data_IF_177381663218
#
_entry.id   IF_177381663218
#
_cell.length_a   1.000
_cell.length_b   1.000
_cell.length_c   1.000
_cell.angle_alpha   90.00
_cell.angle_beta   90.00
_cell.angle_gamma   90.00
#
_symmetry.space_group_name_H-M   'P 1'
#
loop_
_entity.id
_entity.type
_entity.pdbx_description
1 polymer ?
#
# COMPACT_ATOMS: atom_id res chain seq x y z
N UNK A 1 0.68 7.26 -2.77
CA UNK A 1 1.73 6.77 -2.42
C UNK A 1 1.62 5.54 -2.76
N UNK A 2 2.73 4.88 -3.55
CA UNK A 2 3.03 3.32 -2.87
C UNK A 2 4.36 3.02 -2.58
N UNK A 3 3.96 2.41 -1.70
CA UNK A 3 5.59 2.04 -0.53
C UNK A 3 5.05 0.51 -0.03
N UNK A 4 6.61 0.18 0.71
CA UNK A 4 6.77 -0.88 1.06
C UNK A 4 6.49 -1.29 2.92
N UNK A 5 6.22 -0.08 3.28
CA UNK A 5 6.32 -0.34 4.98
C UNK A 5 4.79 0.30 5.05
N UNK A 6 4.16 0.19 6.17
CA UNK A 6 2.79 0.09 6.60
C UNK A 6 2.28 1.43 7.33
N UNK A 7 3.39 1.69 7.84
CA UNK A 7 3.50 3.11 8.73
C UNK A 7 3.46 4.36 7.94
N UNK A 8 4.95 4.08 7.76
CA UNK A 8 5.29 5.04 7.15
C UNK A 8 5.26 5.60 6.07
N UNK A 9 5.05 4.63 4.91
CA UNK A 9 4.74 5.09 3.46
C UNK A 9 2.80 5.10 3.74
N UNK A 10 2.31 4.08 3.87
CA UNK A 10 0.87 3.73 3.53
C UNK A 10 0.20 4.74 4.89
N UNK A 11 0.05 4.69 5.84
CA UNK A 11 -0.27 5.06 7.13
C UNK A 11 0.35 6.85 6.87
N UNK A 12 1.69 7.04 6.63
CA UNK A 12 2.10 8.68 6.46
C UNK A 12 1.39 9.38 5.04
N UNK A 13 1.08 8.47 4.01
CA UNK A 13 0.09 8.75 2.94
C UNK A 13 -1.14 9.38 3.53
N UNK A 14 -1.71 8.40 3.56
CA UNK A 14 -3.08 8.31 4.23
C UNK A 14 -3.46 10.08 5.48
N UNK A 15 -2.42 10.20 6.41
CA UNK A 15 -2.35 10.74 6.98
C UNK A 15 -2.47 12.42 6.41
N UNK A 16 -1.84 12.33 5.08
CA UNK A 16 -2.09 13.78 4.36
C UNK A 16 -2.80 13.56 3.10
N UNK A 17 -4.12 12.95 3.20
CA UNK A 17 -4.90 12.65 2.18
C UNK A 17 -4.76 11.96 0.96
N UNK A 18 -4.01 10.96 0.84
CA UNK A 18 -3.05 10.39 -0.16
C UNK A 18 -3.78 9.13 -0.43
N UNK A 19 -4.17 8.57 -0.99
CA UNK A 19 -4.09 7.10 -1.10
C UNK A 19 -2.76 6.04 -0.71
N UNK A 20 -3.00 5.20 -0.23
CA UNK A 20 -1.47 4.07 0.46
C UNK A 20 -1.91 2.74 -0.28
N UNK A 21 -0.88 2.42 -1.10
CA UNK A 21 -0.81 1.05 -1.74
C UNK A 21 0.82 0.55 -1.19
N UNK A 22 0.31 -1.04 -0.54
CA UNK A 22 1.76 -1.60 0.08
C UNK A 22 2.15 -2.45 -1.12
N UNK A 23 3.08 -2.42 -0.96
CA UNK A 23 4.29 -3.81 -1.72
C UNK A 23 4.68 -4.86 -0.91
N UNK A 24 4.87 -5.86 -1.32
CA UNK A 24 5.92 -7.05 -0.60
C UNK A 24 7.05 -6.75 -0.81
N UNK A 25 7.79 -6.26 -1.76
CA UNK A 25 9.20 -6.12 -2.54
C UNK A 25 10.07 -5.55 -1.81
N UNK A 26 10.26 -5.19 -0.64
CA UNK A 26 10.81 -4.48 0.70
C UNK A 26 10.91 -4.97 2.13
N UNK A 27 10.69 -4.03 3.28
CA UNK A 27 10.85 -4.00 4.37
C UNK A 27 9.57 -4.64 4.60
N UNK A 28 8.49 -4.51 3.87
CA UNK A 28 7.13 -5.40 4.33
C UNK A 28 7.27 -6.85 5.18
N UNK A 29 6.39 -6.66 6.38
CA UNK A 29 6.23 -7.89 6.87
C UNK A 29 4.84 -7.94 7.44
N UNK A 30 4.47 -8.85 7.21
CA UNK A 30 3.55 -9.45 7.52
C UNK A 30 2.38 -9.68 8.91
N UNK A 31 3.46 -9.38 9.64
CA UNK A 31 3.55 -9.43 11.12
C UNK A 31 3.36 -7.57 12.06
N UNK A 32 4.14 -6.58 10.90
CA UNK A 32 3.91 -5.11 11.22
C UNK A 32 2.17 -4.88 10.91
N UNK A 33 1.74 -5.52 9.66
CA UNK A 33 0.34 -5.18 9.17
C UNK A 33 -0.61 -6.02 9.70
N UNK A 34 -0.19 -6.97 10.35
CA UNK A 34 -1.39 -7.67 11.66
C UNK A 34 -1.37 -6.97 12.71
N UNK A 35 -0.79 -5.93 13.20
CA UNK A 35 -0.42 -5.49 14.44
C UNK A 35 -0.70 -3.69 13.82
N UNK A 36 -0.76 -3.16 12.73
CA UNK A 36 -1.20 -1.80 12.27
C UNK A 36 -2.22 -1.82 12.12
N UNK A 37 -3.05 -0.32 12.52
CA UNK A 37 -3.86 -0.28 12.89
C UNK A 37 -4.02 1.09 10.83
N UNK A 38 -3.02 0.84 10.07
CA UNK A 38 -3.36 0.96 8.61
C UNK A 38 -4.06 0.41 7.98
N UNK A 39 -5.24 0.56 7.37
CA UNK A 39 -5.58 -0.18 6.23
C UNK A 39 -5.27 0.61 4.75
N UNK A 40 -4.10 -0.44 4.02
CA UNK A 40 -3.83 -0.13 2.82
C UNK A 40 -5.32 -0.34 1.80
N UNK A 41 -4.98 0.83 0.60
CA UNK A 41 -5.97 0.56 -0.63
C UNK A 41 -6.02 -0.77 -1.05
N UNK A 42 -4.25 -1.43 -1.75
CA UNK A 42 -4.42 -2.14 -1.79
C UNK A 42 -3.22 -3.16 -1.21
N UNK A 43 -2.54 -3.78 -1.10
CA UNK A 43 -1.80 -4.87 -1.13
C UNK A 43 -1.18 -5.56 -1.99
N UNK A 44 -0.08 -5.26 -2.77
CA UNK A 44 0.57 -6.04 -4.35
C UNK A 44 1.83 -7.07 -3.95
N UNK A 45 1.82 -7.46 -4.86
CA UNK A 45 3.47 -8.78 -4.52
C UNK A 45 4.29 -7.50 -4.62
N UNK A 46 4.34 -7.54 -5.82
CA UNK A 46 5.21 -5.90 -6.30
C UNK A 46 4.78 -4.92 -6.95
N UNK A 47 5.40 -3.64 -7.13
CA UNK A 47 5.04 -2.68 -7.84
C UNK A 47 4.51 -3.08 -9.78
N UNK A 48 5.18 -3.94 -10.00
CA UNK A 48 4.98 -4.77 -11.12
C UNK A 48 3.48 -4.80 -11.42
N UNK A 49 3.22 -5.24 -10.03
CA UNK A 49 1.30 -5.62 -10.39
C UNK A 49 0.30 -4.19 -10.87
N UNK A 50 1.31 -3.12 -10.15
CA UNK A 50 0.44 -1.89 -9.83
C UNK A 50 -0.38 -1.35 -11.37
N UNK A 51 0.23 -1.39 -13.00
CA UNK A 51 -0.56 -1.24 -13.51
C UNK A 51 -1.84 -1.99 -14.06
N UNK A 52 -1.85 -2.93 -13.98
CA UNK A 52 -2.68 -4.21 -13.48
C UNK A 52 -4.01 -4.25 -12.57
N UNK A 53 -3.71 -3.44 -11.43
CA UNK A 53 -4.41 -3.33 -10.22
C UNK A 53 -4.93 -1.98 -10.94
N UNK A 54 -4.50 -0.63 -11.36
CA UNK A 54 -4.82 0.34 -11.39
C UNK A 54 -6.01 0.33 -12.60
N UNK A 55 -5.77 -0.97 -13.47
CA UNK A 55 -7.16 -0.62 -14.90
C UNK A 55 -7.95 -1.56 -14.47
N UNK A 56 -8.19 -2.07 -12.92
CA UNK A 56 -9.34 -2.53 -12.40
C UNK A 56 -10.45 -1.59 -11.24
N UNK A 57 -9.21 -0.81 -10.87
CA UNK A 57 -10.17 0.40 -10.08
C UNK A 57 -11.00 1.31 -11.05
N UNK A 58 -11.88 1.47 -11.13
CA UNK A 58 -12.41 2.91 -11.78
C UNK A 58 -11.64 4.18 -10.87
N UNK A 59 -10.96 4.57 -11.49
CA UNK A 59 -10.54 6.00 -11.10
C UNK A 59 -11.42 6.91 -12.27
N UNK A 60 -12.76 6.65 -11.47
CA UNK A 60 -13.77 7.91 -11.88
C UNK A 60 -13.69 9.54 -11.18
#
# INVERSE_FOLDING_TARGET
>A
MIGDDVESDVGGAQAAGIKGVLVKTGKYLKADVERSKVSPEATLYSIASFPEWLQLEDFA
#
